data_IF_280620159471
#
_entry.id   IF_280620159471
#
_cell.length_a   1.000
_cell.length_b   1.000
_cell.length_c   1.000
_cell.angle_alpha   90.00
_cell.angle_beta   90.00
_cell.angle_gamma   90.00
#
_symmetry.space_group_name_H-M   'P 1'
#
loop_
_entity.id
_entity.type
_entity.pdbx_description
1 polymer ?
#
# COMPACT_ATOMS: atom_id res chain seq x y z
N UNK A 1 -10.82 -14.43 -13.24
CA UNK A 1 -10.74 -12.69 -13.66
C UNK A 1 -9.97 -13.15 -15.47
N UNK A 2 -10.10 -12.24 -16.30
CA UNK A 2 -9.78 -12.00 -17.32
C UNK A 2 -9.08 -11.18 -17.68
N UNK A 3 -9.25 -10.05 -17.10
CA UNK A 3 -7.91 -8.72 -17.34
C UNK A 3 -8.28 -7.50 -16.50
N UNK A 4 -7.45 -7.24 -16.36
CA UNK A 4 -7.35 -5.58 -15.64
C UNK A 4 -6.68 -4.57 -16.14
N UNK A 5 -7.60 -3.69 -16.40
CA UNK A 5 -6.90 -2.31 -17.11
C UNK A 5 -6.66 -0.77 -15.88
N UNK A 6 -5.49 -0.70 -15.98
CA UNK A 6 -5.41 0.11 -15.16
C UNK A 6 -4.95 2.07 -16.50
N UNK A 7 -5.85 2.78 -16.01
CA UNK A 7 -5.77 4.19 -16.49
C UNK A 7 -4.92 5.25 -15.51
N UNK A 8 -3.84 5.93 -15.62
CA UNK A 8 -3.88 6.64 -14.53
C UNK A 8 -2.25 7.74 -15.55
N UNK A 9 -2.02 9.08 -15.27
CA UNK A 9 -0.82 9.92 -15.08
C UNK A 9 0.25 9.05 -15.50
N UNK A 10 1.19 9.55 -16.54
CA UNK A 10 2.26 8.89 -17.07
C UNK A 10 3.35 8.89 -15.80
N UNK A 11 3.10 9.55 -15.11
CA UNK A 11 4.05 9.78 -14.23
C UNK A 11 4.37 9.07 -13.32
N UNK A 12 2.68 8.92 -12.71
CA UNK A 12 2.26 7.58 -11.59
C UNK A 12 3.00 5.95 -12.17
N UNK A 13 2.96 5.96 -13.59
CA UNK A 13 3.32 4.65 -14.17
C UNK A 13 4.55 4.52 -14.60
N UNK A 14 5.00 5.73 -14.24
CA UNK A 14 6.66 5.99 -14.49
C UNK A 14 7.40 5.20 -13.12
N UNK A 15 6.64 5.92 -12.19
CA UNK A 15 7.17 5.46 -10.89
C UNK A 15 7.21 3.95 -10.08
N UNK A 16 6.18 3.61 -10.71
CA UNK A 16 5.96 1.98 -11.08
C UNK A 16 6.91 1.06 -12.04
N UNK A 17 8.32 1.43 -11.94
CA UNK A 17 8.85 1.02 -13.35
C UNK A 17 8.94 -0.51 -13.58
N UNK A 18 8.46 -1.36 -12.42
CA UNK A 18 9.17 -3.05 -12.69
C UNK A 18 7.53 -3.81 -12.60
N UNK A 19 7.53 -4.42 -14.05
CA UNK A 19 6.59 -5.24 -14.23
C UNK A 19 6.47 -6.46 -14.07
N UNK A 20 7.72 -7.34 -13.98
CA UNK A 20 7.91 -8.64 -13.15
C UNK A 20 9.10 -8.20 -12.23
N UNK A 21 8.51 -7.88 -11.10
CA UNK A 21 9.63 -7.54 -10.03
C UNK A 21 10.22 -9.27 -9.62
N UNK A 22 11.39 -8.78 -8.99
CA UNK A 22 12.25 -9.95 -8.78
C UNK A 22 12.63 -10.23 -7.23
N UNK A 23 12.15 -9.13 -6.54
CA UNK A 23 12.67 -8.95 -5.17
C UNK A 23 11.51 -8.24 -4.51
N UNK A 24 11.97 -7.63 -2.80
CA UNK A 24 10.71 -6.90 -2.02
C UNK A 24 11.19 -5.15 -2.80
N UNK A 25 12.12 -5.09 -3.01
CA UNK A 25 12.07 -3.94 -3.52
C UNK A 25 11.59 -3.00 -4.44
N UNK A 26 12.70 -3.83 -5.57
CA UNK A 26 11.41 -3.91 -7.45
C UNK A 26 9.97 -4.10 -7.10
N UNK A 27 9.49 -4.94 -5.83
CA UNK A 27 7.78 -5.06 -5.49
C UNK A 27 7.31 -3.78 -5.12
N UNK A 28 7.75 -2.84 -4.52
CA UNK A 28 7.33 -1.79 -3.89
C UNK A 28 7.32 -0.17 -4.98
N UNK A 29 7.69 -0.77 -5.82
CA UNK A 29 7.69 0.24 -7.11
C UNK A 29 6.88 -0.59 -8.49
N UNK A 30 6.07 -2.07 -8.63
CA UNK A 30 5.37 -2.36 -9.27
C UNK A 30 4.01 -2.45 -8.94
N UNK A 31 2.92 -2.32 -10.26
CA UNK A 31 1.88 -2.34 -10.21
C UNK A 31 1.06 -3.60 -10.40
N UNK A 32 2.13 -4.47 -10.80
CA UNK A 32 1.57 -5.79 -11.19
C UNK A 32 1.82 -6.81 -10.02
N UNK A 33 2.49 -6.21 -9.07
CA UNK A 33 2.70 -6.60 -7.85
C UNK A 33 1.62 -6.52 -6.65
N UNK A 34 1.19 -5.09 -6.39
CA UNK A 34 0.36 -4.72 -5.75
C UNK A 34 -0.80 -5.19 -5.99
N UNK A 35 -1.49 -5.13 -7.49
CA UNK A 35 -2.61 -5.95 -7.93
C UNK A 35 -2.51 -7.43 -7.79
N UNK A 36 -1.43 -7.84 -8.26
CA UNK A 36 -1.83 -9.74 -7.91
C UNK A 36 -1.86 -9.96 -5.85
N UNK A 37 -0.98 -9.04 -5.42
CA UNK A 37 -1.31 -9.06 -4.20
C UNK A 37 -2.98 -9.07 -3.70
N UNK A 38 -2.96 -7.67 -3.38
CA UNK A 38 -4.79 -7.18 -3.30
C UNK A 38 -5.99 -8.57 -4.32
N UNK A 39 -5.94 -8.88 -5.41
CA UNK A 39 -6.73 -9.84 -5.86
C UNK A 39 -6.77 -10.94 -5.60
N UNK A 40 -5.42 -11.54 -4.68
CA UNK A 40 -4.98 -12.71 -4.39
C UNK A 40 -5.68 -13.29 -2.84
N UNK A 41 -5.02 -12.28 -2.10
CA UNK A 41 -5.27 -12.20 -0.84
C UNK A 41 -6.14 -11.17 0.07
N UNK A 42 -6.90 -10.21 -0.92
CA UNK A 42 -7.63 -9.47 -0.44
C UNK A 42 -7.25 -7.68 0.21
N UNK A 43 -5.77 -8.12 0.12
CA UNK A 43 -5.27 -7.06 0.55
C UNK A 43 -3.89 -6.14 0.32
N UNK A 44 -3.01 -5.53 0.63
CA UNK A 44 -1.72 -5.39 0.17
C UNK A 44 -1.24 -4.80 1.61
N UNK A 45 -0.02 -5.64 2.42
CA UNK A 45 0.47 -4.67 3.56
C UNK A 45 1.95 -4.57 3.78
N UNK A 46 2.94 -4.57 4.63
CA UNK A 46 4.06 -4.40 4.71
C UNK A 46 4.64 -5.87 4.66
N UNK A 47 3.73 -6.86 5.73
CA UNK A 47 4.58 -7.95 5.43
C UNK A 47 4.76 -8.53 3.88
N UNK A 48 3.70 -8.10 3.26
CA UNK A 48 3.73 -8.32 0.82
C UNK A 48 5.36 -8.17 0.92
N UNK A 49 5.88 -7.14 1.04
CA UNK A 49 7.25 -6.49 0.60
C UNK A 49 8.31 -7.27 1.28
N UNK A 50 8.49 -8.57 1.15
CA UNK A 50 9.26 -9.24 1.32
C UNK A 50 10.03 -10.27 -0.10
N UNK A 51 11.71 -10.97 0.55
CA UNK A 51 11.96 -11.34 -1.28
C UNK A 51 11.23 -12.62 -1.22
N UNK A 52 10.76 -13.48 -0.85
CA UNK A 52 10.02 -14.50 -0.66
C UNK A 52 8.50 -14.01 -0.61
N UNK A 53 7.93 -13.07 -0.40
CA UNK A 53 6.49 -12.65 -1.08
C UNK A 53 6.54 -12.21 -2.19
N UNK A 54 7.18 -11.15 -2.87
CA UNK A 54 8.12 -10.90 -4.06
C UNK A 54 7.66 -12.15 -4.94
N UNK A 55 8.48 -13.02 -5.00
CA UNK A 55 8.89 -14.08 -5.78
C UNK A 55 8.15 -15.49 -6.25
N UNK A 56 6.69 -14.91 -5.57
CA UNK A 56 5.74 -16.25 -5.26
C UNK A 56 5.13 -16.21 -6.48
N UNK A 57 5.21 -17.39 -7.38
CA UNK A 57 5.39 -18.08 -8.31
C UNK A 57 3.52 -17.60 -9.27
N UNK A 58 2.79 -17.92 -8.21
CA UNK A 58 1.58 -18.07 -8.26
C UNK A 58 1.22 -16.14 -9.02
N UNK A 59 1.58 -15.19 -8.61
CA UNK A 59 1.62 -13.91 -9.00
C UNK A 59 2.04 -13.55 -10.06
N UNK A 60 3.29 -13.90 -10.41
CA UNK A 60 3.62 -14.01 -11.50
C UNK A 60 2.75 -14.14 -13.11
N UNK A 61 2.08 -15.19 -12.89
CA UNK A 61 0.70 -15.68 -13.72
C UNK A 61 -0.28 -14.82 -14.08
N UNK A 62 -0.53 -13.79 -12.96
CA UNK A 62 -1.34 -12.49 -12.74
C UNK A 62 -1.23 -11.50 -13.36
N UNK A 63 0.65 -11.41 -13.56
CA UNK A 63 0.75 -10.47 -14.06
C UNK A 63 0.21 -9.64 -15.74
N UNK A 64 0.66 -11.01 -16.75
CA UNK A 64 0.20 -11.02 -17.79
C UNK A 64 -1.72 -10.45 -18.17
N UNK A 65 -2.22 -10.14 -16.91
CA UNK A 65 -3.73 -10.24 -17.16
C UNK A 65 -3.88 -8.57 -16.63
N UNK A 66 -2.99 -8.16 -16.74
CA UNK A 66 -2.71 -6.55 -15.96
C UNK A 66 -2.60 -6.01 -17.32
N UNK A 67 -2.88 -4.43 -17.72
CA UNK A 67 -2.86 -3.93 -18.79
C UNK A 67 -2.94 -1.96 -18.11
N UNK A 68 -1.46 -1.83 -18.53
CA UNK A 68 -1.44 0.08 -18.15
C UNK A 68 -1.57 0.84 -19.06
N UNK A 69 -2.36 2.05 -19.10
CA UNK A 69 -3.09 2.71 -19.98
C UNK A 69 -2.54 3.96 -19.76
N UNK A 70 -1.26 4.41 -19.89
CA UNK A 70 -0.76 5.92 -19.35
C UNK A 70 -1.86 7.02 -20.43
N UNK A 71 -1.95 7.71 -19.05
CA UNK A 71 -2.60 9.58 -19.75
C UNK A 71 -1.52 10.30 -19.64
N UNK A 72 -1.77 11.12 -20.73
CA UNK A 72 -1.08 12.97 -20.94
C UNK A 72 -2.24 13.56 -20.13
N UNK A 73 -1.60 13.75 -18.54
CA UNK A 73 -1.90 14.54 -17.85
C UNK A 73 -1.66 14.74 -16.73
N UNK A 74 -1.15 15.41 -15.88
CA UNK A 74 -0.27 16.14 -14.72
C UNK A 74 -1.24 15.16 -13.62
N UNK A 75 -0.93 14.86 -12.43
CA UNK A 75 -0.90 14.06 -11.25
C UNK A 75 -1.98 15.57 -10.67
N UNK A 76 -3.34 14.76 -10.09
CA UNK A 76 -4.58 15.53 -9.52
C UNK A 76 -5.43 16.26 -10.73
N UNK A 77 -5.04 16.13 -12.14
CA UNK A 77 -6.09 16.01 -13.40
C UNK A 77 -6.40 15.17 -13.69
N UNK A 78 -6.26 14.20 -13.66
CA UNK A 78 -6.99 12.99 -14.17
C UNK A 78 -6.83 11.65 -12.54
N UNK A 79 -8.01 10.56 -12.26
CA UNK A 79 -8.23 9.72 -11.82
C UNK A 79 -7.61 8.78 -12.00
N UNK A 80 -6.75 8.13 -11.14
CA UNK A 80 -6.54 6.27 -10.99
C UNK A 80 -7.73 6.05 -11.57
N UNK A 81 -8.06 4.90 -12.55
CA UNK A 81 -9.33 4.31 -12.93
C UNK A 81 -8.87 2.77 -13.00
N UNK A 82 -9.45 2.08 -12.77
CA UNK A 82 -9.55 0.37 -12.57
C UNK A 82 -10.64 -0.06 -12.63
N UNK A 83 -10.26 -1.03 -14.48
CA UNK A 83 -11.64 -1.90 -14.70
C UNK A 83 -10.97 -3.23 -14.73
N UNK A 84 -12.10 -4.22 -13.94
CA UNK A 84 -11.79 -5.50 -14.36
C UNK A 84 -13.03 -6.19 -14.91
N UNK A 85 -12.29 -7.15 -15.92
CA UNK A 85 -12.63 -7.78 -16.34
C UNK A 85 -13.03 -9.26 -16.14
N UNK A 86 -14.24 -10.06 -16.06
CA UNK A 86 -14.31 -11.48 -15.48
C UNK A 86 -14.22 -12.82 -16.38
N UNK A 87 -13.86 -13.69 -16.69
CA UNK A 87 -14.19 -14.68 -17.49
C UNK A 87 -15.67 -15.08 -18.08
N UNK A 88 -16.80 -14.78 -17.26
CA UNK A 88 -18.15 -14.67 -17.74
C UNK A 88 -18.27 -13.10 -18.36
N UNK A 89 -17.92 -12.40 -18.60
CA UNK A 89 -17.73 -11.00 -19.66
C UNK A 89 -18.21 -9.47 -18.63
N UNK A 90 -18.79 -10.43 -17.20
CA UNK A 90 -18.67 -9.00 -16.93
C UNK A 90 -17.38 -7.95 -16.09
N UNK A 91 -17.95 -6.64 -16.19
CA UNK A 91 -16.98 -6.12 -16.16
C UNK A 91 -17.68 -5.00 -14.51
N UNK A 92 -16.43 -4.63 -13.63
CA UNK A 92 -16.72 -3.64 -13.01
C UNK A 92 -15.66 -2.72 -12.90
N UNK A 93 -16.09 -1.12 -12.65
CA UNK A 93 -15.19 0.04 -12.88
C UNK A 93 -14.85 1.04 -11.91
N UNK A 94 -13.93 1.54 -11.31
CA UNK A 94 -13.78 2.69 -10.19
C UNK A 94 -12.98 3.50 -10.85
N UNK A 95 -13.01 4.98 -10.14
CA UNK A 95 -12.44 5.68 -10.57
C UNK A 95 -11.47 6.52 -9.37
N UNK A 96 -10.99 6.91 -8.45
CA UNK A 96 -10.27 7.22 -7.39
C UNK A 96 -9.15 8.83 -7.64
N UNK A 97 -9.52 9.64 -7.58
CA UNK A 97 -9.48 11.11 -7.96
C UNK A 97 -8.19 11.37 -6.76
N UNK A 98 -8.68 10.77 -5.70
CA UNK A 98 -7.00 10.94 -4.66
C UNK A 98 -7.23 10.08 -3.68
N UNK A 99 -5.85 9.64 -3.67
CA UNK A 99 -5.71 8.30 -3.23
C UNK A 99 -6.01 8.60 -0.93
N UNK A 100 -6.22 7.68 -0.52
CA UNK A 100 -6.79 7.65 0.88
C UNK A 100 -5.20 7.76 1.52
N UNK A 101 -5.27 9.19 2.45
CA UNK A 101 -4.14 9.64 2.96
C UNK A 101 -3.28 10.87 2.19
N UNK A 102 -4.06 11.19 1.26
CA UNK A 102 -3.37 12.60 0.73
C UNK A 102 -4.27 13.54 1.61
N UNK A 103 -3.76 14.97 0.92
CA UNK A 103 -4.35 15.90 1.53
C UNK A 103 -5.66 16.40 1.12
N UNK A 104 -5.85 15.66 0.38
CA UNK A 104 -7.74 15.83 -0.32
C UNK A 104 -8.63 15.07 0.46
N UNK A 105 -7.88 13.78 0.50
CA UNK A 105 -8.49 12.84 1.40
C UNK A 105 -7.79 12.27 2.56
N UNK A 106 -7.86 12.87 3.52
CA UNK A 106 -7.08 12.19 4.79
C UNK A 106 -7.45 11.26 4.97
N UNK A 107 -6.43 10.20 6.16
CA UNK A 107 -6.71 9.09 6.60
C UNK A 107 -7.81 9.81 7.97
N UNK A 108 -8.64 8.84 8.25
CA UNK A 108 -9.54 9.06 9.55
C UNK A 108 -8.64 8.66 10.49
N UNK A 109 -9.18 9.35 12.17
CA UNK A 109 -8.10 8.33 13.14
C UNK A 109 -8.19 6.84 13.15
N UNK A 110 -8.97 6.22 13.03
CA UNK A 110 -9.11 5.04 12.53
C UNK A 110 -8.50 3.96 11.72
N UNK A 111 -8.44 4.61 10.71
CA UNK A 111 -7.03 4.21 9.56
C UNK A 111 -5.68 4.71 10.37
N UNK A 112 -5.69 5.74 10.52
CA UNK A 112 -4.37 5.86 11.20
C UNK A 112 -3.36 4.56 12.51
N UNK A 113 -4.52 4.69 13.10
CA UNK A 113 -4.01 3.80 14.21
C UNK A 113 -4.09 2.53 13.78
N UNK A 114 -4.76 2.36 12.58
CA UNK A 114 -5.28 0.68 12.04
C UNK A 114 -3.80 0.93 11.21
N UNK A 115 -2.88 1.48 10.82
CA UNK A 115 -1.95 1.77 9.90
C UNK A 115 -0.57 1.69 10.93
N UNK A 116 -0.74 2.56 12.30
CA UNK A 116 0.23 2.20 13.81
C UNK A 116 0.47 0.99 13.63
N UNK A 117 -0.64 0.27 14.61
CA UNK A 117 -0.65 -1.37 14.21
C UNK A 117 -0.20 -1.76 13.58
N UNK A 118 -0.19 -1.96 12.13
CA UNK A 118 0.36 -2.49 11.18
C UNK A 118 1.88 -2.42 10.67
N UNK A 119 2.50 -1.19 11.37
CA UNK A 119 3.80 -0.92 11.83
C UNK A 119 4.25 -1.34 12.91
N UNK A 120 3.59 -1.54 14.23
CA UNK A 120 4.53 -1.42 15.58
C UNK A 120 4.44 -2.81 16.03
N UNK A 121 3.28 -3.70 15.28
CA UNK A 121 3.45 -5.30 15.98
C UNK A 121 4.16 -6.03 15.80
N UNK A 122 4.79 -6.24 14.46
CA UNK A 122 6.05 -6.94 14.30
C UNK A 122 7.35 -6.35 14.66
N UNK A 123 7.30 -5.26 15.60
CA UNK A 123 8.73 -4.71 16.04
C UNK A 123 8.66 -4.69 17.48
N UNK A 124 7.43 -4.00 17.85
CA UNK A 124 7.18 -4.33 19.29
C UNK A 124 5.99 -5.23 20.02
N UNK A 125 6.89 -4.94 21.29
CA UNK A 125 5.88 -5.49 22.29
C UNK A 125 4.49 -5.20 22.45
N UNK A 126 3.45 -5.72 22.81
CA UNK A 126 1.93 -5.34 22.82
C UNK A 126 1.54 -3.56 24.02
N UNK A 127 2.75 -4.34 25.08
CA UNK A 127 2.63 -3.23 25.99
C UNK A 127 3.29 -1.95 25.65
N UNK A 128 4.60 -1.75 25.01
CA UNK A 128 5.57 -0.61 24.57
C UNK A 128 4.53 -0.06 23.01
N UNK A 129 3.79 -1.00 22.13
CA UNK A 129 2.87 -0.12 21.21
C UNK A 129 1.67 0.14 21.68
N UNK A 130 1.25 -0.27 23.01
CA UNK A 130 0.05 0.64 23.34
C UNK A 130 0.69 2.09 24.05
N UNK A 131 1.91 1.77 24.86
CA UNK A 131 2.24 2.92 25.61
C UNK A 131 2.78 3.87 24.44
N UNK A 132 3.26 3.67 23.28
CA UNK A 132 4.38 4.36 22.50
C UNK A 132 2.75 5.27 21.73
N UNK A 133 1.10 4.51 21.26
CA UNK A 133 -0.16 5.14 21.29
C UNK A 133 -0.08 5.92 22.24
N UNK A 134 -0.26 5.50 23.37
CA UNK A 134 -1.09 6.79 24.49
C UNK A 134 -0.02 7.99 24.69
N UNK A 135 0.87 8.25 24.42
CA UNK A 135 2.26 8.79 24.26
C UNK A 135 1.80 9.94 23.09
N UNK A 136 1.93 9.36 21.60
CA UNK A 136 1.52 10.27 20.63
C UNK A 136 -0.22 10.39 20.22
N UNK A 137 -1.19 9.95 21.41
CA UNK A 137 -2.57 10.53 21.54
C UNK A 137 -2.08 11.87 22.44
N UNK A 138 -0.88 11.89 23.35
CA UNK A 138 -0.93 12.87 24.40
C UNK A 138 -0.24 13.94 24.21
N UNK A 139 0.80 13.88 22.49
CA UNK A 139 1.94 15.14 22.24
C UNK A 139 1.61 15.98 22.72
N UNK A 140 0.86 16.77 22.12
CA UNK A 140 0.58 18.66 23.01
C UNK A 140 1.21 18.62 23.89
N UNK A 141 0.86 17.59 24.79
CA UNK A 141 0.50 18.04 26.86
C UNK A 141 2.29 17.19 27.45
N UNK A 142 2.59 16.91 26.18
CA UNK A 142 4.00 15.79 26.99
C UNK A 142 4.94 17.15 27.75
N UNK A 143 5.57 16.89 28.60
CA UNK A 143 6.69 17.59 28.95
C UNK A 143 7.74 16.77 28.60
N UNK A 144 8.22 16.12 28.26
CA UNK A 144 9.72 15.64 27.63
C UNK A 144 9.13 14.28 26.21
N UNK A 145 10.46 14.34 25.52
CA UNK A 145 9.77 13.02 24.38
C UNK A 145 10.13 11.95 24.98
N UNK A 146 10.36 11.32 25.83
CA UNK A 146 10.98 9.88 26.69
C UNK A 146 9.33 9.15 26.52
N UNK A 147 8.65 9.49 27.30
CA UNK A 147 7.14 8.63 26.46
C UNK A 147 7.15 7.91 25.10
N UNK A 148 7.68 9.32 24.20
CA UNK A 148 7.67 8.61 22.72
C UNK A 148 8.84 7.62 22.56
N UNK A 149 10.18 7.76 23.40
CA UNK A 149 11.52 7.02 22.99
C UNK A 149 11.82 5.85 23.43
N UNK A 150 11.09 5.99 24.61
CA UNK A 150 11.55 4.85 25.45
C UNK A 150 10.60 3.64 25.00
N UNK A 151 9.80 3.51 24.56
CA UNK A 151 8.90 2.22 24.37
C UNK A 151 9.52 2.13 22.69
N UNK A 152 10.31 2.30 22.04
CA UNK A 152 11.56 2.49 21.25
C UNK A 152 12.75 1.61 21.34
N UNK A 153 13.34 2.02 22.32
CA UNK A 153 14.74 1.72 23.16
C UNK A 153 14.64 -0.19 23.21
N UNK A 154 15.96 -0.64 22.83
CA UNK A 154 16.78 -1.68 22.58
C UNK A 154 15.63 -2.78 21.67
N UNK A 155 14.89 -2.36 20.75
CA UNK A 155 13.77 -2.82 20.26
C UNK A 155 14.07 -2.99 18.82
N UNK A 156 15.25 -1.90 18.05
CA UNK A 156 15.60 -2.44 16.67
C UNK A 156 16.56 -3.09 16.64
N UNK A 157 16.81 -3.96 15.84
CA UNK A 157 17.81 -5.07 15.69
C UNK A 157 19.14 -4.34 15.17
#
# INVERSE_FOLDING_TARGET
MAAIHVRAPVSHLNNLMYQVPKDALQAKFSLEYALACVAMTGNCTLADFTDEAATRPEFATFYARIHRHPVDKAEGEFPTEVEVRLEDGRAFETAVPWPAGSLAVPFTANQLWAKYEGCVAPILPPARAAALRAALEALPDLASIAPLTEPLYGTLP
#
